data_IF_065211573147
#
_entry.id   IF_065211573147
#
_cell.length_a   1.000
_cell.length_b   1.000
_cell.length_c   1.000
_cell.angle_alpha   90.00
_cell.angle_beta   90.00
_cell.angle_gamma   90.00
#
_symmetry.space_group_name_H-M   'P 1'
#
loop_
_entity.id
_entity.type
_entity.pdbx_description
1 polymer ?
#
# COMPACT_ATOMS: atom_id res chain seq x y z
N UNK A 1 -6.81 11.51 5.27
CA UNK A 1 -5.83 12.49 5.77
C UNK A 1 -4.74 11.38 6.18
N UNK A 2 -4.75 10.65 7.43
CA UNK A 2 -3.84 9.40 7.37
C UNK A 2 -2.70 8.81 6.00
N UNK A 3 -3.49 8.14 5.24
CA UNK A 3 -3.12 7.38 4.17
C UNK A 3 -2.36 8.24 3.15
N UNK A 4 -3.02 9.72 2.89
CA UNK A 4 -2.71 10.85 1.78
C UNK A 4 -1.48 10.78 2.64
N UNK A 5 -1.11 11.62 4.09
CA UNK A 5 0.53 11.58 4.56
C UNK A 5 1.49 10.72 4.12
N UNK A 6 1.26 9.41 4.66
CA UNK A 6 1.82 8.06 4.54
C UNK A 6 2.07 7.93 3.23
N UNK A 7 1.52 8.70 1.98
CA UNK A 7 1.58 7.91 0.45
C UNK A 7 2.73 9.32 -0.07
N UNK A 8 2.67 10.20 0.84
CA UNK A 8 3.09 11.78 0.39
C UNK A 8 4.81 11.59 0.54
N UNK A 9 4.81 11.01 2.06
CA UNK A 9 6.51 10.63 2.76
C UNK A 9 7.08 9.82 1.61
N UNK A 10 6.05 8.61 1.14
CA UNK A 10 6.46 7.36 0.31
C UNK A 10 7.08 8.18 -1.22
N UNK A 11 6.10 9.28 -1.34
CA UNK A 11 6.39 9.67 -2.62
C UNK A 11 7.87 10.39 -2.52
N UNK A 12 7.61 11.29 -2.01
CA UNK A 12 9.38 12.03 -1.48
C UNK A 12 10.02 11.55 -1.56
N UNK A 13 10.39 10.04 -0.48
CA UNK A 13 11.47 9.19 -0.66
C UNK A 13 11.98 8.38 -1.33
N UNK A 14 10.84 8.10 -2.54
CA UNK A 14 11.43 7.26 -3.87
C UNK A 14 11.60 8.81 -4.64
N UNK A 15 11.30 9.80 -4.62
CA UNK A 15 12.34 10.79 -5.47
C UNK A 15 13.80 11.43 -5.41
N UNK A 16 13.59 11.04 -4.22
CA UNK A 16 14.80 11.37 -3.44
C UNK A 16 15.77 10.04 -4.11
N UNK A 17 15.64 9.05 -3.46
CA UNK A 17 16.45 7.80 -4.14
C UNK A 17 16.25 7.46 -5.34
N UNK A 18 15.39 7.72 -6.02
CA UNK A 18 15.48 7.38 -7.85
C UNK A 18 16.70 8.90 -7.94
N UNK A 19 16.40 10.16 -7.51
CA UNK A 19 17.57 10.88 -7.58
C UNK A 19 19.12 10.82 -7.19
N UNK A 20 18.92 10.19 -6.02
CA UNK A 20 20.49 9.53 -5.94
C UNK A 20 20.82 8.45 -6.51
N UNK A 21 20.33 7.61 -7.25
CA UNK A 21 20.82 6.25 -7.90
C UNK A 21 20.93 7.25 -9.44
N UNK A 22 20.23 7.73 -9.80
CA UNK A 22 20.82 8.66 -10.98
C UNK A 22 21.82 9.64 -11.13
N UNK A 23 22.00 10.20 -10.43
CA UNK A 23 23.09 11.41 -9.84
C UNK A 23 24.47 10.40 -9.83
N UNK A 24 24.30 8.84 -8.50
CA UNK A 24 25.58 8.07 -8.79
C UNK A 24 25.95 7.47 -10.01
N UNK A 25 24.86 7.09 -10.66
CA UNK A 25 25.72 6.11 -12.13
C UNK A 25 25.75 7.14 -12.99
N UNK A 26 24.61 8.40 -13.49
CA UNK A 26 25.10 9.28 -14.72
C UNK A 26 26.29 10.91 -14.16
N UNK A 27 26.33 10.83 -12.81
CA UNK A 27 27.02 11.68 -12.66
C UNK A 27 26.03 13.23 -12.79
N UNK A 28 25.40 13.23 -13.66
CA UNK A 28 24.51 14.17 -13.67
C UNK A 28 23.06 14.54 -13.34
N UNK A 29 22.53 15.35 -13.69
CA UNK A 29 21.05 15.30 -13.50
C UNK A 29 19.94 15.13 -14.21
N UNK A 30 20.07 14.02 -15.43
CA UNK A 30 19.03 13.99 -16.41
C UNK A 30 17.47 13.74 -15.90
N UNK A 31 16.97 14.85 -15.84
CA UNK A 31 15.75 15.11 -15.50
C UNK A 31 14.61 13.85 -16.09
N UNK A 32 14.88 13.92 -17.31
CA UNK A 32 13.89 13.27 -18.34
C UNK A 32 13.89 11.45 -17.72
N UNK A 33 15.41 11.43 -17.55
CA UNK A 33 15.47 9.76 -17.09
C UNK A 33 14.85 9.63 -15.64
N UNK A 34 14.76 9.99 -14.58
CA UNK A 34 14.17 10.47 -13.49
C UNK A 34 12.50 10.70 -13.70
N UNK A 35 12.32 11.74 -14.39
CA UNK A 35 10.59 11.62 -14.64
C UNK A 35 9.89 9.67 -15.37
N UNK A 36 11.19 9.50 -16.29
CA UNK A 36 10.42 7.58 -16.63
C UNK A 36 10.64 7.14 -15.91
N UNK A 37 11.33 7.03 -15.15
CA UNK A 37 11.79 5.98 -13.94
C UNK A 37 10.40 6.03 -12.76
N UNK A 38 10.47 7.27 -12.11
CA UNK A 38 9.13 7.36 -11.50
C UNK A 38 8.14 7.15 -11.73
N UNK A 39 7.89 7.65 -13.13
CA UNK A 39 6.49 7.21 -13.94
C UNK A 39 6.20 5.45 -13.43
N UNK A 40 7.50 4.96 -14.02
CA UNK A 40 7.18 3.27 -14.04
C UNK A 40 7.20 2.84 -12.78
N UNK A 41 7.42 3.31 -11.78
CA UNK A 41 7.49 3.13 -10.03
C UNK A 41 5.95 3.43 -9.88
N UNK A 42 5.21 4.50 -10.43
CA UNK A 42 4.05 4.70 -10.28
C UNK A 42 3.15 3.50 -10.58
N UNK A 43 3.26 3.21 -11.53
CA UNK A 43 2.50 2.22 -12.07
C UNK A 43 2.40 0.64 -11.19
N UNK A 44 3.72 0.18 -10.97
CA UNK A 44 4.28 -0.62 -9.82
C UNK A 44 3.82 -0.79 -8.67
N UNK A 45 3.58 0.48 -8.21
CA UNK A 45 3.02 0.55 -6.73
C UNK A 45 1.22 0.51 -7.16
N UNK A 46 0.49 0.70 -7.55
CA UNK A 46 -0.45 0.85 -8.20
C UNK A 46 -0.82 -0.65 -8.48
N UNK A 47 -0.08 -1.16 -9.31
CA UNK A 47 -0.66 -2.96 -9.46
C UNK A 47 -0.52 -3.49 -8.63
N UNK A 48 0.65 -3.31 -8.26
CA UNK A 48 0.88 -3.86 -6.31
C UNK A 48 -0.05 -3.96 -5.43
N UNK A 49 -0.88 -2.57 -5.62
CA UNK A 49 -1.79 -2.20 -4.38
C UNK A 49 -2.64 -3.64 -4.20
N UNK A 50 -3.23 -4.53 -5.31
CA UNK A 50 -3.96 -5.40 -5.63
C UNK A 50 -3.61 -6.60 -4.81
N UNK A 51 -2.47 -7.53 -5.78
CA UNK A 51 -2.28 -8.38 -4.66
C UNK A 51 -1.93 -8.56 -2.88
N UNK A 52 -1.24 -6.94 -2.71
CA UNK A 52 -0.93 -6.72 -1.37
C UNK A 52 -1.91 -6.90 -0.40
N UNK A 53 -3.14 -6.14 -0.81
CA UNK A 53 -4.68 -6.31 -0.39
C UNK A 53 -4.85 -7.80 0.09
N UNK A 54 -4.79 -9.15 -0.99
CA UNK A 54 -5.07 -10.36 -1.26
C UNK A 54 -3.90 -11.25 0.03
N UNK A 55 -2.46 -10.78 -0.06
CA UNK A 55 -1.98 -11.38 0.30
C UNK A 55 -2.14 -10.64 2.02
N UNK A 56 -2.02 -9.77 2.48
CA UNK A 56 -2.41 -9.41 3.95
C UNK A 56 -3.67 -10.27 4.24
N UNK A 57 -4.50 -10.20 3.49
CA UNK A 57 -6.07 -10.46 4.12
C UNK A 57 -6.05 -12.20 4.56
N UNK A 58 -5.22 -13.13 3.57
CA UNK A 58 -5.06 -14.69 3.75
C UNK A 58 -3.88 -14.89 4.66
N UNK A 59 -2.71 -14.32 4.48
CA UNK A 59 -1.81 -14.54 5.19
C UNK A 59 -1.94 -13.89 7.04
N UNK A 60 -2.85 -13.39 7.30
CA UNK A 60 -3.26 -13.23 8.02
C UNK A 60 -4.17 -14.46 8.90
N UNK A 61 -5.05 -14.75 8.03
CA UNK A 61 -5.97 -16.10 8.49
C UNK A 61 -5.24 -17.19 8.64
N UNK A 62 -4.46 -17.30 7.43
CA UNK A 62 -3.81 -18.70 7.78
C UNK A 62 -2.45 -18.90 8.54
N UNK A 63 -1.88 -17.52 9.73
CA UNK A 63 -1.42 -17.27 10.48
C UNK A 63 -2.13 -17.63 11.95
N UNK A 64 -3.21 -17.45 12.10
CA UNK A 64 -4.21 -17.84 13.00
C UNK A 64 -5.36 -18.92 12.86
N UNK A 65 -4.88 -19.94 12.88
CA UNK A 65 -5.90 -20.61 12.24
C UNK A 65 -6.76 -21.03 13.69
N UNK A 66 -8.24 -20.77 13.68
CA UNK A 66 -8.78 -21.24 14.67
C UNK A 66 -9.37 -22.62 14.25
N UNK A 67 -8.93 -23.43 14.46
CA UNK A 67 -9.37 -24.46 14.59
C UNK A 67 -10.56 -24.66 15.65
N UNK A 68 -11.84 -25.21 15.04
CA UNK A 68 -13.54 -25.20 15.47
C UNK A 68 -13.02 -26.39 15.64
N UNK A 69 -12.75 -27.25 17.15
CA UNK A 69 -13.03 -28.40 18.00
C UNK A 69 -14.68 -27.88 18.19
N UNK A 70 -15.39 -29.01 17.46
CA UNK A 70 -16.56 -29.25 17.37
C UNK A 70 -17.18 -29.74 18.68
N UNK A 71 -17.56 -28.67 19.17
CA UNK A 71 -18.16 -28.67 21.19
C UNK A 71 -19.78 -27.71 20.68
N UNK A 72 -20.79 -28.28 21.31
CA UNK A 72 -22.00 -28.09 20.59
C UNK A 72 -22.18 -26.90 21.49
N UNK A 73 -23.14 -26.10 20.78
CA UNK A 73 -23.28 -24.52 21.02
C UNK A 73 -23.78 -23.79 22.18
N UNK A 74 -23.37 -23.48 23.30
CA UNK A 74 -23.80 -22.54 24.35
C UNK A 74 -24.60 -21.72 23.65
N UNK A 75 -25.20 -20.73 23.90
CA UNK A 75 -25.93 -18.94 23.23
C UNK A 75 -25.23 -18.11 23.34
N UNK A 76 -24.37 -18.09 24.76
CA UNK A 76 -23.48 -16.95 24.99
C UNK A 76 -22.71 -16.94 24.33
N UNK A 77 -21.90 -18.63 24.14
CA UNK A 77 -20.47 -18.97 23.08
C UNK A 77 -20.57 -18.17 21.65
N UNK A 78 -21.91 -18.19 20.95
CA UNK A 78 -22.57 -18.31 20.06
C UNK A 78 -22.62 -16.57 19.68
N UNK A 79 -23.01 -16.03 20.64
CA UNK A 79 -23.27 -14.66 21.05
C UNK A 79 -21.34 -14.09 20.89
N UNK A 80 -20.51 -14.48 21.45
CA UNK A 80 -19.15 -14.08 21.27
C UNK A 80 -18.56 -14.34 20.06
N UNK A 81 -18.64 -15.54 19.53
CA UNK A 81 -18.29 -15.65 17.76
C UNK A 81 -18.63 -14.95 17.25
N UNK A 82 -20.20 -14.27 17.17
CA UNK A 82 -20.96 -13.35 15.94
C UNK A 82 -20.11 -12.16 16.48
N UNK A 83 -19.85 -11.40 17.69
CA UNK A 83 -19.42 -10.19 18.43
C UNK A 83 -18.03 -10.13 17.68
N UNK A 84 -16.91 -11.21 17.91
CA UNK A 84 -16.02 -11.39 17.45
C UNK A 84 -15.99 -11.33 15.61
N UNK A 85 -16.94 -12.05 15.00
CA UNK A 85 -16.74 -12.00 13.83
C UNK A 85 -16.84 -10.77 13.06
N UNK A 86 -18.21 -10.15 13.49
CA UNK A 86 -18.29 -8.69 12.97
C UNK A 86 -17.52 -7.55 13.38
N UNK A 87 -16.75 -7.76 14.55
CA UNK A 87 -15.57 -6.93 15.12
C UNK A 87 -14.47 -7.21 13.92
N UNK A 88 -14.19 -8.24 13.69
CA UNK A 88 -13.09 -8.57 12.38
C UNK A 88 -13.23 -8.14 11.20
N UNK A 89 -14.74 -8.37 10.82
CA UNK A 89 -15.20 -7.79 9.58
C UNK A 89 -15.40 -6.40 9.48
N UNK A 90 -15.27 -5.84 10.38
CA UNK A 90 -14.93 -4.34 10.57
C UNK A 90 -13.38 -3.66 10.70
N UNK A 91 -12.91 -4.70 11.35
CA UNK A 91 -11.39 -4.71 11.50
C UNK A 91 -10.38 -4.25 10.19
N UNK A 92 -10.56 -5.34 8.99
CA UNK A 92 -9.86 -5.33 7.47
C UNK A 92 -10.15 -4.57 6.63
N UNK A 93 -10.74 -3.19 6.61
CA UNK A 93 -9.85 -2.19 6.07
C UNK A 93 -8.50 -1.89 5.58
N UNK A 94 -7.85 -2.77 4.81
CA UNK A 94 -6.40 -2.92 4.79
C UNK A 94 -6.16 -1.30 4.25
N UNK A 95 -5.15 -0.30 5.35
CA UNK A 95 -5.33 1.08 5.08
C UNK A 95 -3.61 0.85 4.72
N UNK A 96 -2.83 0.16 3.90
CA UNK A 96 -2.08 -0.41 3.24
C UNK A 96 -2.40 -0.12 1.69
N UNK A 97 -3.09 -0.80 0.99
CA UNK A 97 -3.62 -0.76 -0.27
C UNK A 97 -3.74 1.07 -0.47
N UNK A 98 -4.70 1.24 0.26
CA UNK A 98 -4.70 2.91 0.12
C UNK A 98 -3.89 3.90 0.17
N UNK A 99 -2.62 3.61 0.90
CA UNK A 99 -1.67 4.10 1.37
C UNK A 99 -0.50 4.06 -0.35
N UNK A 100 -0.80 2.96 -0.75
CA UNK A 100 0.26 2.36 -2.02
C UNK A 100 -0.84 3.32 -3.21
N UNK A 101 -1.95 3.25 -3.09
CA UNK A 101 -2.42 3.90 -4.12
C UNK A 101 -2.48 5.66 -4.15
N UNK A 102 -2.52 6.19 -3.44
CA UNK A 102 -2.18 7.56 -2.72
C UNK A 102 -0.65 7.73 -3.00
N UNK A 103 -0.07 6.65 -2.62
CA UNK A 103 1.75 7.32 -3.04
C UNK A 103 1.62 7.10 -4.85
N UNK A 104 1.00 6.32 -5.66
CA UNK A 104 0.62 6.30 -6.49
C UNK A 104 0.23 7.70 -7.26
N UNK A 105 -0.75 7.73 -7.24
CA UNK A 105 -1.27 8.84 -7.07
C UNK A 105 -0.53 10.58 -7.62
N UNK A 106 0.02 10.63 -5.98
CA UNK A 106 0.84 11.69 -5.73
C UNK A 106 2.14 11.57 -6.99
N UNK A 107 2.89 10.22 -6.83
CA UNK A 107 4.39 10.36 -7.62
C UNK A 107 3.79 10.90 -9.52
N UNK A 108 2.62 10.41 -10.01
CA UNK A 108 2.03 11.08 -11.41
C UNK A 108 1.42 12.35 -11.39
N UNK A 109 0.85 13.11 -10.15
CA UNK A 109 0.59 14.37 -10.04
C UNK A 109 2.00 15.34 -9.57
N UNK A 110 3.20 14.75 -9.42
CA UNK A 110 4.29 15.23 -9.70
C UNK A 110 5.41 15.00 -10.71
N UNK A 111 5.14 14.17 -11.49
CA UNK A 111 5.78 13.71 -12.90
C UNK A 111 5.07 15.14 -13.69
N UNK A 112 3.88 15.21 -13.69
CA UNK A 112 2.92 15.80 -14.74
C UNK A 112 3.68 17.54 -14.69
N UNK A 113 3.42 17.60 -13.15
CA UNK A 113 4.04 19.67 -12.73
C UNK A 113 5.67 19.54 -13.59
N UNK A 114 6.33 18.52 -13.20
CA UNK A 114 7.77 18.18 -13.25
C UNK A 114 8.09 18.26 -14.95
N UNK A 115 6.78 17.88 -15.64
CA UNK A 115 6.94 18.11 -17.06
C UNK A 115 6.65 19.24 -17.44
N UNK A 116 5.46 19.52 -17.08
CA UNK A 116 4.62 21.01 -17.49
C UNK A 116 5.89 22.57 -16.90
N UNK A 117 6.48 22.25 -15.74
CA UNK A 117 7.74 23.11 -15.73
C UNK A 117 8.82 23.37 -15.77
N UNK A 118 9.59 22.11 -16.64
CA UNK A 118 10.70 21.84 -17.16
C UNK A 118 10.34 21.10 -18.44
#
# INVERSE_FOLDING_TARGET
MRNIFYGLVISIGIYILIGLITFLITREFPLEIIKMIAFGVAIVLFISAFPLYKTLYHGSRVANPTYTAYTPPDEHHQQKIQNDYESYLKKTKSTLGGIFIWAATLIIIFTMLLTVLF
#
